data_IF_872389416966
#
_entry.id   IF_872389416966
#
_cell.length_a   1.000
_cell.length_b   1.000
_cell.length_c   1.000
_cell.angle_alpha   90.00
_cell.angle_beta   90.00
_cell.angle_gamma   90.00
#
_symmetry.space_group_name_H-M   'P 1'
#
loop_
_entity.id
_entity.type
_entity.pdbx_description
1 polymer ?
#
# COMPACT_ATOMS: atom_id res chain seq x y z
N UNK A 1 -27.95 9.08 35.48
CA UNK A 1 -27.86 7.98 34.24
C UNK A 1 -27.14 8.02 33.66
N UNK A 2 -25.40 7.02 33.47
CA UNK A 2 -24.94 7.03 33.32
C UNK A 2 -25.29 6.99 31.40
N UNK A 3 -24.79 7.37 30.59
CA UNK A 3 -25.14 6.90 28.99
C UNK A 3 -24.60 6.22 28.69
N UNK A 4 -25.77 4.37 28.69
CA UNK A 4 -25.28 2.96 28.06
C UNK A 4 -24.81 4.05 26.32
N UNK A 5 -23.84 3.96 26.31
CA UNK A 5 -22.66 4.19 25.34
C UNK A 5 -21.69 3.70 25.56
N UNK A 6 -20.87 3.12 24.33
CA UNK A 6 -19.70 2.24 24.15
C UNK A 6 -18.52 3.02 24.70
N UNK A 7 -17.59 2.57 25.30
CA UNK A 7 -16.72 3.48 26.28
C UNK A 7 -15.14 3.64 25.26
N UNK A 8 -14.71 4.71 25.60
CA UNK A 8 -13.70 5.28 24.77
C UNK A 8 -12.73 3.90 24.56
N UNK A 9 -12.52 3.20 25.60
CA UNK A 9 -11.96 1.51 25.19
C UNK A 9 -12.42 0.86 23.87
N UNK A 10 -13.48 0.47 23.88
CA UNK A 10 -14.36 -0.55 23.13
C UNK A 10 -14.27 0.70 21.57
N UNK A 11 -14.42 1.69 21.73
CA UNK A 11 -14.57 2.22 20.68
C UNK A 11 -12.79 2.89 19.74
N UNK A 12 -12.26 2.40 20.82
CA UNK A 12 -10.57 2.27 20.34
C UNK A 12 -10.11 1.20 19.60
N UNK A 13 -10.60 0.15 20.15
CA UNK A 13 -10.21 -1.11 19.51
C UNK A 13 -11.14 -1.09 18.38
N UNK A 14 -12.06 -0.76 18.14
CA UNK A 14 -12.77 -1.03 17.01
C UNK A 14 -12.29 0.28 15.75
N UNK A 15 -11.61 0.94 16.28
CA UNK A 15 -10.44 1.85 15.11
C UNK A 15 -9.48 0.95 14.99
N UNK A 16 -8.57 0.18 15.81
CA UNK A 16 -7.85 -0.24 16.00
C UNK A 16 -7.94 -1.53 14.57
N UNK A 17 -8.91 -2.37 15.25
CA UNK A 17 -9.21 -3.75 14.24
C UNK A 17 -9.70 -3.26 12.63
N UNK A 18 -10.03 -2.00 12.60
CA UNK A 18 -10.39 -0.83 11.04
C UNK A 18 -8.81 -0.83 10.64
N UNK A 19 -7.75 -0.17 11.34
CA UNK A 19 -6.88 -0.31 10.74
C UNK A 19 -5.48 -1.59 10.36
N UNK A 20 -6.18 -2.69 11.06
CA UNK A 20 -5.64 -4.14 10.89
C UNK A 20 -5.74 -4.52 9.71
N UNK A 21 -7.62 -4.52 9.88
CA UNK A 21 -8.68 -5.05 8.08
C UNK A 21 -7.76 -3.67 7.02
N UNK A 22 -7.39 -3.02 6.58
CA UNK A 22 -7.03 -1.99 6.22
C UNK A 22 -5.62 -2.46 5.77
N UNK A 23 -4.38 -2.34 6.69
CA UNK A 23 -3.02 -3.27 6.54
C UNK A 23 -3.13 -4.73 5.58
N UNK A 24 -3.66 -5.60 6.35
CA UNK A 24 -4.07 -6.88 5.29
C UNK A 24 -4.56 -6.98 4.33
N UNK A 25 -5.54 -5.96 4.16
CA UNK A 25 -6.03 -5.69 2.52
C UNK A 25 -5.06 -5.22 1.95
N UNK A 26 -4.13 -4.33 2.14
CA UNK A 26 -2.89 -3.72 1.39
C UNK A 26 -3.69 -2.50 0.35
N UNK A 27 -4.39 -1.93 1.70
CA UNK A 27 -5.17 -0.41 1.23
C UNK A 27 -4.26 0.38 0.73
N UNK A 28 -4.18 0.85 -0.68
CA UNK A 28 -2.89 1.76 -1.22
C UNK A 28 -3.11 3.21 -0.45
N UNK A 29 -3.73 3.73 0.17
CA UNK A 29 -3.66 5.01 1.14
C UNK A 29 -3.37 4.38 2.46
N UNK A 30 -1.66 4.91 2.26
CA UNK A 30 -1.02 4.95 3.91
C UNK A 30 -1.79 6.04 5.19
N UNK A 31 -2.28 6.95 4.87
CA UNK A 31 -2.81 8.03 5.41
C UNK A 31 -4.11 7.11 5.76
N UNK A 32 -4.82 6.75 5.54
CA UNK A 32 -6.08 6.41 5.84
C UNK A 32 -6.06 5.00 7.00
N UNK A 33 -4.83 4.20 6.69
CA UNK A 33 -4.35 3.60 7.98
C UNK A 33 -3.86 4.26 9.28
N UNK A 34 -3.13 5.04 8.67
CA UNK A 34 -2.74 6.26 10.12
C UNK A 34 -3.77 6.79 10.90
N UNK A 35 -4.91 7.66 9.67
CA UNK A 35 -6.07 8.22 10.43
C UNK A 35 -6.43 7.44 11.74
N UNK A 36 -6.77 6.00 11.41
CA UNK A 36 -7.90 5.06 12.19
C UNK A 36 -6.27 4.73 13.15
N UNK A 37 -5.43 4.45 13.53
CA UNK A 37 -4.32 4.09 14.57
C UNK A 37 -4.17 5.56 15.36
N UNK A 38 -4.25 7.36 14.64
CA UNK A 38 -4.30 8.17 15.22
C UNK A 38 -5.44 8.39 16.44
N UNK A 39 -6.58 8.34 15.41
CA UNK A 39 -7.87 8.50 16.06
C UNK A 39 -8.50 6.91 17.36
N UNK A 40 -8.14 6.10 17.14
CA UNK A 40 -7.49 5.00 18.20
C UNK A 40 -6.92 5.24 19.46
N UNK A 41 -5.46 5.82 19.43
CA UNK A 41 -5.04 6.35 20.55
C UNK A 41 -5.10 7.54 21.06
N UNK A 42 -5.88 8.35 19.82
CA UNK A 42 -6.43 10.01 20.73
C UNK A 42 -7.77 9.32 21.53
N UNK A 43 -8.26 8.62 21.05
CA UNK A 43 -9.76 8.28 21.82
C UNK A 43 -9.29 7.47 23.10
N UNK A 44 -8.16 6.27 22.95
CA UNK A 44 -8.09 5.78 24.08
C UNK A 44 -7.56 6.91 25.27
N UNK A 45 -7.01 8.00 25.33
CA UNK A 45 -6.48 8.67 25.67
C UNK A 45 -7.44 10.00 26.47
N UNK A 46 -8.24 9.96 25.82
CA UNK A 46 -9.24 11.19 26.35
C UNK A 46 -10.14 10.39 27.57
N UNK A 47 -10.06 11.63 28.65
CA UNK A 47 -10.48 11.72 29.49
C UNK A 47 -12.19 12.00 29.80
N UNK A 48 -12.68 12.30 28.95
CA UNK A 48 -13.90 12.44 28.85
C UNK A 48 -14.88 11.53 27.66
N UNK A 49 -15.84 10.59 28.11
CA UNK A 49 -16.45 9.82 27.25
C UNK A 49 -16.52 10.24 25.72
N UNK A 50 -16.35 9.77 24.94
CA UNK A 50 -16.75 10.49 23.12
C UNK A 50 -17.95 10.50 22.63
N UNK A 51 -18.78 9.58 23.45
CA UNK A 51 -20.38 9.39 23.28
C UNK A 51 -20.97 10.83 24.58
N UNK A 52 -20.62 11.47 24.88
CA UNK A 52 -20.58 12.52 25.47
C UNK A 52 -20.53 13.72 25.34
N UNK A 53 -19.32 13.62 24.41
CA UNK A 53 -18.73 14.95 23.28
C UNK A 53 -19.72 14.73 21.86
N UNK A 54 -20.04 13.90 21.61
CA UNK A 54 -21.41 13.61 20.42
C UNK A 54 -22.31 13.69 21.01
N UNK A 55 -22.91 13.41 22.00
CA UNK A 55 -24.13 13.94 22.71
C UNK A 55 -24.37 15.61 22.99
N UNK A 56 -23.13 16.06 22.98
CA UNK A 56 -23.01 17.79 23.55
C UNK A 56 -23.26 18.84 22.19
N UNK A 57 -22.06 18.48 21.05
CA UNK A 57 -22.02 18.80 20.18
C UNK A 57 -22.15 17.69 18.93
N UNK A 58 -22.43 16.82 18.54
CA UNK A 58 -22.46 15.95 17.41
C UNK A 58 -21.78 15.68 16.89
N UNK A 59 -21.50 15.85 15.18
CA UNK A 59 -20.40 15.19 14.83
C UNK A 59 -19.33 16.41 14.60
N UNK A 60 -19.84 17.72 14.71
CA UNK A 60 -18.75 18.63 14.55
C UNK A 60 -18.07 18.95 15.87
N UNK A 61 -18.47 18.49 17.10
CA UNK A 61 -17.69 18.35 18.53
C UNK A 61 -16.30 17.21 18.03
N UNK A 62 -17.05 15.74 17.54
CA UNK A 62 -16.19 14.65 17.18
C UNK A 62 -14.58 15.41 16.40
N UNK A 63 -15.03 16.09 15.27
CA UNK A 63 -14.60 16.75 13.97
C UNK A 63 -13.32 18.07 14.69
N UNK A 64 -13.74 18.43 15.63
CA UNK A 64 -12.88 19.24 16.70
C UNK A 64 -11.62 18.53 17.02
N UNK A 65 -11.70 17.24 17.36
CA UNK A 65 -10.47 16.44 18.03
C UNK A 65 -9.28 16.28 16.76
N UNK A 66 -8.51 16.18 17.39
CA UNK A 66 -7.23 16.32 16.61
C UNK A 66 -7.28 14.54 15.83
N UNK A 67 -6.61 15.01 14.32
CA UNK A 67 -6.68 13.67 13.14
C UNK A 67 -7.67 13.50 13.09
N UNK A 68 -9.28 13.70 13.66
CA UNK A 68 -10.24 13.17 13.28
C UNK A 68 -10.87 14.18 12.01
N UNK A 69 -10.92 13.44 10.95
CA UNK A 69 -11.57 14.15 10.12
C UNK A 69 -13.29 13.79 9.66
N UNK A 70 -14.06 14.22 9.00
CA UNK A 70 -15.63 14.01 8.41
C UNK A 70 -15.77 12.43 8.36
N UNK A 71 -14.87 11.69 7.84
CA UNK A 71 -15.10 10.02 7.84
C UNK A 71 -15.11 9.41 9.10
N UNK A 72 -13.94 10.13 9.71
CA UNK A 72 -13.81 9.31 10.96
C UNK A 72 -14.81 9.69 12.08
N UNK A 73 -15.36 10.82 11.85
CA UNK A 73 -16.56 11.74 12.86
C UNK A 73 -17.64 10.83 12.20
N UNK A 74 -17.97 10.15 11.17
CA UNK A 74 -19.15 9.59 11.09
C UNK A 74 -18.79 8.04 10.96
N UNK A 75 -17.83 7.16 11.31
CA UNK A 75 -17.68 6.01 11.64
C UNK A 75 -18.08 6.44 13.35
N UNK A 76 -17.17 6.66 14.23
CA UNK A 76 -17.26 7.45 15.44
C UNK A 76 -18.94 7.23 15.93
N UNK A 77 -19.48 8.48 15.25
CA UNK A 77 -20.91 8.45 15.87
C UNK A 77 -21.55 7.17 15.22
N UNK A 78 -21.21 6.67 14.12
CA UNK A 78 -21.93 5.85 14.03
C UNK A 78 -22.05 4.74 14.99
N UNK A 79 -20.72 4.11 15.42
CA UNK A 79 -20.55 3.02 16.83
C UNK A 79 -21.28 3.75 17.53
N UNK A 80 -20.81 4.97 18.68
CA UNK A 80 -21.98 5.87 19.49
C UNK A 80 -23.04 5.57 19.16
N UNK A 81 -23.76 5.48 18.53
CA UNK A 81 -25.20 5.33 18.03
C UNK A 81 -25.55 3.84 18.05
N UNK A 82 -24.80 2.85 17.50
CA UNK A 82 -25.14 1.46 16.83
C UNK A 82 -24.19 0.40 17.65
N UNK A 83 -23.39 0.72 17.99
CA UNK A 83 -22.06 0.07 18.72
C UNK A 83 -21.61 -0.76 17.55
N UNK A 84 -21.64 -0.70 16.31
CA UNK A 84 -21.23 -0.76 14.73
C UNK A 84 -20.61 -0.13 14.13
N UNK A 85 -19.44 -0.54 13.91
CA UNK A 85 -19.27 0.43 12.20
C UNK A 85 -19.30 -0.27 11.03
N UNK A 86 -20.16 0.42 10.21
CA UNK A 86 -20.96 -0.57 9.09
C UNK A 86 -19.77 -0.93 8.05
N UNK A 87 -18.53 0.12 8.15
CA UNK A 87 -17.39 -0.06 7.16
C UNK A 87 -16.81 -1.72 7.74
N UNK A 88 -16.80 -1.53 9.14
CA UNK A 88 -15.60 -2.28 10.03
C UNK A 88 -16.72 -3.65 9.62
N UNK A 89 -18.03 -4.06 10.05
CA UNK A 89 -18.10 -5.32 9.30
C UNK A 89 -18.12 -5.87 8.40
N UNK A 90 -18.42 -5.01 7.01
CA UNK A 90 -17.94 -5.36 5.52
C UNK A 90 -16.44 -5.65 5.42
N UNK A 91 -15.92 -4.94 5.73
CA UNK A 91 -14.29 -4.99 6.11
C UNK A 91 -13.53 -6.92 6.44
N UNK A 92 -14.29 -6.68 7.84
CA UNK A 92 -14.31 -8.14 8.40
C UNK A 92 -14.23 -9.21 7.57
N UNK A 93 -15.75 -9.07 7.14
CA UNK A 93 -16.44 -10.31 6.55
C UNK A 93 -15.68 -10.11 5.32
N UNK A 94 -14.96 -9.34 4.12
CA UNK A 94 -14.15 -9.90 3.40
C UNK A 94 -12.93 -10.00 3.61
N UNK A 95 -12.44 -10.43 5.01
CA UNK A 95 -11.05 -11.00 5.57
C UNK A 95 -11.41 -12.00 5.93
N UNK A 96 -12.89 -12.55 6.45
CA UNK A 96 -13.16 -14.02 6.98
C UNK A 96 -12.54 -14.74 5.55
N UNK A 97 -11.61 -15.96 6.42
CA UNK A 97 -11.42 -17.24 5.58
C UNK A 97 -12.31 -17.86 4.93
N UNK A 98 -13.30 -18.13 5.84
CA UNK A 98 -14.30 -18.80 5.70
C UNK A 98 -15.40 -18.08 5.29
N UNK A 99 -15.46 -17.17 4.65
CA UNK A 99 -16.48 -15.80 3.76
C UNK A 99 -15.51 -16.51 1.91
N UNK A 100 -14.22 -16.20 2.22
CA UNK A 100 -13.48 -16.43 0.99
C UNK A 100 -13.56 -18.13 0.61
N UNK A 101 -13.43 -18.91 1.43
CA UNK A 101 -13.43 -20.05 0.80
C UNK A 101 -14.76 -20.44 0.18
N UNK A 102 -16.13 -20.03 0.71
CA UNK A 102 -17.31 -20.10 0.68
C UNK A 102 -17.42 -19.78 -1.18
N UNK A 103 -16.85 -18.32 -1.14
CA UNK A 103 -17.05 -18.66 -2.87
C UNK A 103 -16.86 -19.60 -3.98
N UNK A 104 -16.35 -20.51 -3.32
CA UNK A 104 -16.08 -22.01 -4.14
C UNK A 104 -17.42 -22.41 -4.92
N UNK A 105 -17.14 -22.93 -5.93
CA UNK A 105 -18.41 -23.86 -5.88
C UNK A 105 -18.37 -25.12 -5.45
N UNK A 106 -19.45 -25.55 -4.75
CA UNK A 106 -19.46 -27.01 -4.13
C UNK A 106 -18.96 -26.37 -2.67
N UNK A 107 -18.35 -25.37 -2.12
CA UNK A 107 -17.90 -25.23 -0.78
C UNK A 107 -19.30 -24.08 -0.13
N UNK A 108 -20.07 -25.17 0.69
CA UNK A 108 -20.97 -23.94 1.39
C UNK A 108 -20.42 -23.27 2.66
N UNK A 109 -21.06 -22.56 3.14
CA UNK A 109 -20.62 -21.51 4.30
C UNK A 109 -19.92 -22.17 5.81
N UNK A 110 -21.16 -23.44 5.70
CA UNK A 110 -20.58 -24.42 7.08
C UNK A 110 -19.20 -25.05 6.58
N UNK A 111 -19.69 -25.61 5.60
CA UNK A 111 -17.95 -26.75 5.02
C UNK A 111 -16.84 -25.77 4.85
N UNK A 112 -16.88 -24.50 4.66
CA UNK A 112 -15.74 -23.36 4.36
C UNK A 112 -15.71 -23.23 6.46
N UNK A 113 -16.62 -23.48 6.95
CA UNK A 113 -15.53 -22.93 8.22
C UNK A 113 -15.28 -24.15 8.87
N UNK A 114 -15.64 -25.34 8.47
CA UNK A 114 -15.25 -26.71 9.26
C UNK A 114 -13.89 -26.53 8.41
N UNK A 115 -13.43 -26.34 6.92
CA UNK A 115 -12.06 -26.12 6.42
C UNK A 115 -11.29 -25.04 7.16
N UNK A 116 -11.71 -23.66 7.91
CA UNK A 116 -10.91 -23.44 8.60
C UNK A 116 -11.16 -23.77 10.11
N UNK A 117 -12.03 -23.96 10.81
CA UNK A 117 -11.88 -24.69 12.25
C UNK A 117 -11.17 -26.24 11.96
N UNK A 118 -10.99 -27.75 11.32
CA UNK A 118 -11.04 -28.44 11.51
C UNK A 118 -9.63 -28.70 10.77
N UNK A 119 -9.45 -27.83 9.73
CA UNK A 119 -8.37 -28.19 8.64
C UNK A 119 -7.34 -26.90 9.00
N UNK A 120 -7.93 -25.92 9.37
CA UNK A 120 -6.55 -24.83 9.40
C UNK A 120 -6.58 -24.49 8.15
N UNK A 121 -7.16 -24.32 7.08
CA UNK A 121 -7.23 -23.83 5.88
C UNK A 121 -7.76 -22.30 5.94
N UNK A 122 -6.69 -21.30 5.54
CA UNK A 122 -6.98 -20.10 5.41
C UNK A 122 -7.50 -18.87 4.22
N UNK A 123 -6.37 -20.47 3.15
CA UNK A 123 -6.28 -19.23 2.08
C UNK A 123 -6.85 -20.37 1.13
N UNK A 124 -6.81 -19.90 -0.20
CA UNK A 124 -7.16 -20.33 -1.62
C UNK A 124 -5.87 -21.74 -2.04
N UNK A 125 -4.38 -20.66 -1.50
CA UNK A 125 -3.62 -21.94 -1.74
C UNK A 125 -3.04 -22.90 -0.91
N UNK A 126 -3.91 -22.72 0.18
CA UNK A 126 -3.50 -24.13 1.26
C UNK A 126 -4.72 -24.81 1.35
N UNK A 127 -5.75 -24.48 0.55
CA UNK A 127 -7.12 -25.01 -0.10
C UNK A 127 -6.55 -26.40 -1.20
N UNK A 128 -6.35 -25.22 -1.85
CA UNK A 128 -5.27 -26.12 -3.34
C UNK A 128 -4.28 -27.54 -3.19
N UNK A 129 -3.20 -27.10 -2.06
CA UNK A 129 -2.30 -27.91 -1.59
C UNK A 129 -3.49 -29.16 -0.87
N UNK A 130 -4.47 -28.70 0.02
CA UNK A 130 -5.60 -29.75 1.00
C UNK A 130 -5.94 -30.48 -0.36
N UNK A 131 -6.58 -29.81 -1.39
CA UNK A 131 -7.00 -30.63 -2.50
C UNK A 131 -6.00 -31.77 -3.11
N UNK A 132 -4.90 -31.07 -2.76
CA UNK A 132 -3.72 -32.33 -3.48
C UNK A 132 -3.29 -33.08 -3.00
N UNK A 133 -3.15 -33.16 -1.86
CA UNK A 133 -2.59 -33.71 -0.49
C UNK A 133 -3.72 -34.75 0.00
N UNK A 134 -4.99 -34.98 -0.26
CA UNK A 134 -6.32 -35.56 0.08
C UNK A 134 -6.81 -35.05 1.48
N UNK A 135 -6.12 -34.72 2.01
CA UNK A 135 -7.22 -33.68 3.37
C UNK A 135 -8.15 -33.17 3.12
N UNK A 136 -8.79 -33.20 2.42
CA UNK A 136 -10.05 -32.45 2.11
C UNK A 136 -11.08 -33.54 2.14
N UNK A 137 -10.57 -35.46 1.66
CA UNK A 137 -11.20 -36.20 2.14
C UNK A 137 -11.20 -36.78 3.32
N UNK A 138 -10.54 -36.35 4.62
CA UNK A 138 -11.17 -36.11 5.86
C UNK A 138 -12.72 -35.52 6.46
N UNK A 139 -13.20 -34.72 5.16
CA UNK A 139 -14.15 -34.18 6.00
C UNK A 139 -15.39 -34.37 5.61
N UNK A 140 -16.24 -35.18 5.98
CA UNK A 140 -18.03 -35.61 5.80
C UNK A 140 -18.48 -34.73 4.86
N UNK A 141 -18.66 -34.60 3.51
CA UNK A 141 -19.42 -34.01 2.71
C UNK A 141 -18.39 -33.44 1.77
N UNK A 142 -17.10 -34.02 1.56
CA UNK A 142 -16.35 -33.71 0.32
C UNK A 142 -16.13 -35.02 -0.12
N UNK A 143 -17.12 -35.38 -1.45
CA UNK A 143 -16.50 -36.20 -2.17
C UNK A 143 -15.67 -35.81 -2.95
N UNK A 144 -15.57 -37.49 -4.17
CA UNK A 144 -14.73 -37.46 -4.90
C UNK A 144 -14.79 -36.04 -6.33
N UNK A 145 -15.90 -35.94 -6.34
CA UNK A 145 -16.76 -34.62 -7.34
C UNK A 145 -16.47 -33.31 -6.96
N UNK A 146 -16.92 -33.22 -5.23
CA UNK A 146 -16.53 -31.63 -4.68
C UNK A 146 -15.09 -31.55 -4.79
N UNK A 147 -14.13 -32.51 -4.70
CA UNK A 147 -12.92 -32.03 -4.64
C UNK A 147 -12.65 -31.40 -6.11
N UNK A 148 -12.85 -32.52 -7.38
CA UNK A 148 -12.47 -32.36 -8.42
C UNK A 148 -12.82 -30.60 -8.89
N UNK A 149 -14.15 -30.56 -8.46
CA UNK A 149 -14.81 -28.85 -8.48
C UNK A 149 -14.05 -28.13 -7.57
N UNK A 150 -13.56 -27.91 -6.74
CA UNK A 150 -12.80 -27.61 -6.28
C UNK A 150 -11.29 -26.82 -7.09
N UNK A 151 -10.62 -28.39 -7.28
CA UNK A 151 -9.48 -28.23 -7.85
C UNK A 151 -9.57 -27.18 -9.38
N UNK A 152 -10.26 -27.85 -10.15
CA UNK A 152 -10.43 -27.30 -11.57
C UNK A 152 -10.19 -25.78 -11.21
N UNK A 153 -11.46 -25.24 -10.30
CA UNK A 153 -12.29 -23.47 -10.16
C UNK A 153 -10.54 -22.96 -9.25
N UNK A 154 -9.89 -23.62 -8.22
CA UNK A 154 -8.82 -23.12 -7.72
C UNK A 154 -7.42 -22.70 -9.10
N UNK A 155 -7.28 -24.43 -9.86
CA UNK A 155 -6.33 -23.94 -11.02
C UNK A 155 -6.86 -22.90 -11.74
N UNK A 156 -8.17 -22.23 -12.01
CA UNK A 156 -8.46 -21.13 -13.17
C UNK A 156 -7.92 -19.88 -12.30
N UNK A 157 -8.31 -19.88 -11.15
CA UNK A 157 -8.06 -18.67 -10.12
C UNK A 157 -7.01 -18.07 -9.93
N UNK A 158 -6.04 -19.48 -9.71
CA UNK A 158 -4.44 -18.87 -8.80
C UNK A 158 -3.95 -18.63 -10.17
N UNK A 159 -4.02 -19.14 -11.37
CA UNK A 159 -3.54 -19.09 -12.73
C UNK A 159 -3.76 -17.72 -13.48
N UNK A 160 -4.83 -17.23 -12.96
CA UNK A 160 -5.34 -15.77 -13.27
C UNK A 160 -4.72 -14.98 -12.50
N UNK A 161 -4.42 -15.32 -11.05
CA UNK A 161 -3.65 -14.34 -10.41
C UNK A 161 -2.12 -14.32 -10.58
N UNK A 162 -1.70 -15.34 -10.39
CA UNK A 162 -0.32 -15.69 -10.92
C UNK A 162 0.84 -14.96 -12.01
N UNK A 163 -0.69 -14.39 -13.31
CA UNK A 163 -0.57 -14.18 -14.66
C UNK A 163 -0.31 -12.79 -14.08
N UNK A 164 -1.94 -12.29 -13.41
CA UNK A 164 -1.69 -10.71 -13.11
C UNK A 164 -0.23 -10.43 -11.94
N UNK A 165 0.15 -11.12 -10.85
CA UNK A 165 1.46 -10.54 -10.49
C UNK A 165 2.54 -10.33 -11.18
N UNK A 166 2.77 -11.75 -12.17
CA UNK A 166 3.92 -11.84 -13.05
C UNK A 166 3.63 -10.64 -13.89
N UNK A 167 2.90 -10.27 -14.52
CA UNK A 167 2.51 -8.71 -15.19
C UNK A 167 3.09 -7.32 -14.76
N UNK A 168 2.25 -7.51 -13.36
CA UNK A 168 2.71 -6.10 -12.80
C UNK A 168 4.43 -5.90 -12.09
N UNK A 169 4.71 -7.23 -11.56
CA UNK A 169 6.58 -7.05 -11.11
C UNK A 169 6.93 -6.79 -12.42
N UNK A 170 6.99 -7.37 -13.74
CA UNK A 170 7.73 -7.67 -14.98
C UNK A 170 7.17 -5.56 -15.19
N UNK A 171 6.19 -4.89 -14.74
CA UNK A 171 5.95 -3.45 -14.92
C UNK A 171 6.98 -2.68 -14.31
N UNK A 172 7.18 -3.16 -12.80
CA UNK A 172 7.99 -2.28 -12.10
C UNK A 172 9.32 -2.61 -12.02
N UNK A 173 9.57 -3.63 -12.49
CA UNK A 173 11.05 -3.96 -12.78
C UNK A 173 11.48 -3.03 -14.20
N UNK A 174 11.04 -2.84 -14.99
CA UNK A 174 10.79 -2.46 -16.18
C UNK A 174 10.81 -0.76 -15.96
N UNK A 175 10.27 -0.07 -15.02
CA UNK A 175 10.05 1.35 -14.05
C UNK A 175 11.62 1.45 -13.79
N UNK A 176 11.81 0.43 -12.85
CA UNK A 176 13.12 0.70 -11.88
C UNK A 176 14.62 0.84 -12.92
N UNK A 177 14.51 -0.12 -13.70
CA UNK A 177 15.65 -0.30 -14.75
C UNK A 177 15.33 0.79 -15.71
N UNK A 178 14.58 1.87 -16.77
CA UNK A 178 14.28 2.71 -16.74
C UNK A 178 14.54 3.95 -15.87
N UNK A 179 14.34 4.44 -14.76
CA UNK A 179 15.25 5.41 -14.19
C UNK A 179 16.45 5.01 -13.75
N UNK A 180 16.82 3.96 -13.75
CA UNK A 180 18.77 3.44 -13.17
C UNK A 180 19.17 3.77 -14.86
N UNK A 181 18.80 3.71 -16.14
CA UNK A 181 19.41 4.44 -17.16
C UNK A 181 19.25 5.50 -17.64
N UNK A 182 18.43 6.28 -16.95
CA UNK A 182 18.24 8.08 -16.89
C UNK A 182 19.56 8.26 -16.17
N UNK A 183 19.45 8.02 -14.72
CA UNK A 183 20.92 8.30 -14.19
C UNK A 183 22.02 7.88 -14.69
N UNK A 184 22.22 6.82 -15.41
CA UNK A 184 23.32 6.89 -15.79
C UNK A 184 23.91 7.66 -16.74
N UNK A 185 22.75 8.10 -17.69
CA UNK A 185 23.17 8.49 -19.01
C UNK A 185 23.45 10.67 -18.23
N UNK A 186 22.77 10.67 -16.82
CA UNK A 186 23.00 11.61 -16.48
C UNK A 186 24.37 12.31 -15.84
N UNK A 187 24.52 11.05 -15.70
CA UNK A 187 25.72 10.92 -15.12
C UNK A 187 27.40 11.35 -16.04
N UNK A 188 27.02 10.31 -17.08
CA UNK A 188 28.02 10.87 -18.45
C UNK A 188 28.01 11.94 -18.68
N UNK A 189 26.69 12.31 -18.92
CA UNK A 189 26.69 13.78 -19.46
C UNK A 189 27.28 15.15 -18.31
N UNK A 190 27.41 14.83 -17.26
CA UNK A 190 27.97 15.63 -16.07
C UNK A 190 29.59 15.32 -16.16
N UNK A 191 29.81 13.70 -16.62
CA UNK A 191 31.29 14.18 -16.96
C UNK A 191 31.67 14.50 -17.56
N UNK A 192 31.24 14.42 -19.21
CA UNK A 192 31.73 15.08 -20.52
C UNK A 192 31.76 16.64 -19.96
N UNK A 193 30.58 17.32 -19.47
CA UNK A 193 30.68 18.82 -19.18
C UNK A 193 31.46 19.70 -18.11
N UNK A 194 31.86 18.43 -17.56
CA UNK A 194 32.91 18.76 -16.67
C UNK A 194 34.41 18.46 -17.11
N UNK A 195 34.55 17.55 -18.37
CA UNK A 195 35.71 17.68 -19.49
C UNK A 195 35.84 18.74 -20.02
N UNK A 196 34.53 18.94 -20.63
CA UNK A 196 34.82 20.50 -21.75
C UNK A 196 35.20 21.97 -20.82
N UNK A 197 34.45 21.86 -19.56
CA UNK A 197 35.43 23.13 -18.63
C UNK A 197 36.79 23.12 -18.65
N UNK A 198 37.66 22.01 -19.12
CA UNK A 198 38.90 21.83 -18.25
C UNK A 198 39.52 22.33 -18.97
N UNK A 199 39.42 22.84 -20.33
CA UNK A 199 40.09 23.22 -21.80
C UNK A 199 40.63 24.45 -21.18
N UNK A 200 41.99 25.14 -20.93
CA UNK A 200 42.60 25.84 -20.53
C UNK A 200 42.94 26.68 -21.40
N UNK A 201 42.02 27.99 -21.21
CA UNK A 201 41.37 29.22 -22.42
C UNK A 201 43.61 29.47 -22.38
N UNK A 202 43.87 30.22 -23.45
CA UNK A 202 45.22 30.35 -24.26
C UNK A 202 44.77 31.84 -24.43
N UNK A 203 45.21 32.97 -23.48
CA UNK A 203 44.92 34.44 -23.82
C UNK A 203 45.69 35.13 -23.02
N UNK A 204 46.43 35.82 -23.56
CA UNK A 204 46.85 37.27 -23.51
C UNK A 204 48.33 37.84 -24.30
N UNK A 205 48.47 38.77 -24.69
CA UNK A 205 48.09 39.08 -25.79
C UNK A 205 49.19 40.00 -27.06
N UNK A 206 49.20 39.43 -28.40
CA UNK A 206 50.07 40.39 -29.45
C UNK A 206 50.01 41.69 -28.92
N UNK A 207 50.76 42.53 -28.68
CA UNK A 207 51.27 43.74 -29.09
C UNK A 207 51.25 44.04 -30.56
N UNK A 208 50.55 45.09 -30.62
CA UNK A 208 50.98 45.82 -32.01
C UNK A 208 50.30 47.26 -31.86
N UNK A 209 51.05 48.69 -32.31
CA UNK A 209 51.21 49.03 -33.37
C UNK A 209 52.52 49.41 -33.40
N UNK A 210 53.84 50.40 -34.38
CA UNK A 210 53.28 50.76 -35.47
C UNK A 210 54.51 51.08 -36.30
N UNK A 211 54.00 51.49 -37.93
CA UNK A 211 54.97 52.05 -38.97
C UNK A 211 56.34 51.47 -39.12
N UNK A 212 56.80 51.87 -40.23
CA UNK A 212 56.39 52.75 -41.58
C UNK A 212 57.78 52.23 -42.47
N UNK A 213 57.81 51.93 -43.75
CA UNK A 213 58.55 52.34 -44.77
C UNK A 213 60.21 51.92 -45.02
N UNK A 214 60.17 51.32 -45.89
CA UNK A 214 61.52 50.89 -46.87
C UNK A 214 62.49 50.41 -46.42
N UNK A 215 62.58 49.30 -47.36
CA UNK A 215 63.74 48.71 -47.93
C UNK A 215 65.45 49.38 -47.43
N UNK A 216 65.94 48.84 -46.99
CA UNK A 216 67.53 49.00 -48.39
C UNK A 216 68.23 48.18 -48.28
N UNK A 217 69.01 47.52 -49.45
CA UNK A 217 69.54 46.88 -49.52
C UNK A 217 71.17 46.92 -48.32
N UNK A 218 72.02 45.75 -48.52
CA UNK A 218 72.97 45.65 -47.23
C UNK A 218 74.68 46.04 -48.04
N UNK A 219 75.52 45.26 -47.41
CA UNK A 219 76.02 45.30 -46.35
C UNK A 219 77.79 46.10 -45.90
N UNK A 220 78.27 45.99 -45.06
CA UNK A 220 79.80 45.72 -45.12
C UNK A 220 80.52 46.72 -43.95
N UNK A 221 80.66 46.36 -42.81
CA UNK A 221 82.06 46.77 -42.39
C UNK A 221 83.11 47.91 -42.97
N UNK A 222 83.29 49.07 -41.69
CA UNK A 222 84.61 49.27 -41.63
C UNK A 222 84.40 50.41 -40.49
#
# INVERSE_FOLDING_TARGET
MSPIGPTNIELAEALDQMAEVLVRQGEPNPYRVQAYLQAAAMVRDLEEPVARLYGEGGRDALMSLPGIGVSLAHHIAQYVETGRIGLRDRLLRADDPATLLATLPGVSERLARRLVDELGIESLAELERAAHDGRLQDLEGIGPRTTEAIRLQLNSILNRSARRRARRLRRQVAQLAAVQRRAEVAAEQATEAQAEAAEPTPDAPEERPVATIYSLFPPAAA
#
